data_IF_240312749271
#
_entry.id   IF_240312749271
#
_cell.length_a   1.000
_cell.length_b   1.000
_cell.length_c   1.000
_cell.angle_alpha   90.00
_cell.angle_beta   90.00
_cell.angle_gamma   90.00
#
_symmetry.space_group_name_H-M   'P 1'
#
loop_
_entity.id
_entity.type
_entity.pdbx_description
1 polymer ?
#
# COMPACT_ATOMS: atom_id res chain seq x y z
N UNK A 1 6.44 -3.21 -24.20
CA UNK A 1 6.30 -3.64 -25.43
C UNK A 1 4.47 -3.75 -25.98
N UNK A 2 4.36 -3.54 -27.57
CA UNK A 2 3.10 -3.86 -28.10
C UNK A 2 2.40 -4.64 -27.43
N UNK A 3 2.86 -5.94 -27.32
CA UNK A 3 2.54 -6.95 -26.38
C UNK A 3 1.91 -7.04 -25.08
N UNK A 4 1.83 -5.86 -24.33
CA UNK A 4 2.23 -5.93 -22.89
C UNK A 4 0.22 -5.09 -23.02
N UNK A 5 0.01 -6.36 -22.04
CA UNK A 5 -1.79 -5.92 -21.51
C UNK A 5 -1.63 -5.17 -20.33
N UNK A 6 -1.26 -5.59 -19.68
CA UNK A 6 -1.35 -4.76 -18.50
C UNK A 6 0.32 -4.78 -17.56
N UNK A 7 0.39 -3.64 -17.16
CA UNK A 7 1.35 -3.12 -15.95
C UNK A 7 0.62 -3.55 -14.94
N UNK A 8 1.21 -3.79 -13.69
CA UNK A 8 0.55 -3.81 -12.16
C UNK A 8 2.13 -3.33 -11.56
N UNK A 9 1.62 -2.93 -10.53
CA UNK A 9 2.82 -2.19 -9.74
C UNK A 9 1.66 -1.35 -8.19
N UNK A 10 2.83 -2.05 -7.09
CA UNK A 10 2.32 -1.14 -6.15
C UNK A 10 2.83 -0.32 -5.52
N UNK A 11 2.45 1.20 -5.35
CA UNK A 11 2.88 2.34 -4.86
C UNK A 11 4.01 2.41 -4.11
N UNK A 12 3.64 1.57 -2.65
CA UNK A 12 4.62 1.41 -1.67
C UNK A 12 4.67 -0.11 -1.43
N UNK A 13 5.79 -0.50 -1.46
CA UNK A 13 6.22 -1.62 -0.54
C UNK A 13 6.36 -2.07 0.68
N UNK A 14 5.04 -3.09 1.17
CA UNK A 14 4.86 -3.37 2.56
C UNK A 14 6.28 -3.70 3.54
N UNK A 15 6.71 -4.06 3.13
CA UNK A 15 8.16 -4.42 4.01
C UNK A 15 9.36 -3.63 3.91
N UNK A 16 9.47 -3.08 3.43
CA UNK A 16 10.59 -1.70 3.08
C UNK A 16 10.07 -0.15 3.00
N UNK A 17 9.15 -0.54 2.58
CA UNK A 17 8.44 0.86 3.05
C UNK A 17 8.74 1.68 1.40
N UNK A 18 9.53 1.24 0.48
CA UNK A 18 10.20 1.95 -0.52
C UNK A 18 9.01 2.36 -1.77
N UNK A 19 8.72 3.74 -1.96
CA UNK A 19 8.39 4.35 -2.49
C UNK A 19 8.37 4.45 -4.24
N UNK A 20 7.47 4.18 -5.25
CA UNK A 20 7.95 3.27 -6.28
C UNK A 20 7.20 4.23 -6.99
N UNK A 21 7.84 5.01 -8.72
CA UNK A 21 7.77 5.79 -9.19
C UNK A 21 6.53 5.43 -10.37
N UNK A 22 5.01 5.70 -9.31
CA UNK A 22 4.56 4.90 -10.02
C UNK A 22 3.80 6.43 -11.27
N UNK A 23 4.01 7.79 -11.00
CA UNK A 23 3.67 8.88 -11.90
C UNK A 23 4.49 8.61 -12.92
N UNK A 24 5.96 8.25 -13.30
CA UNK A 24 6.89 8.28 -14.33
C UNK A 24 6.01 7.03 -15.13
N UNK A 25 5.72 6.14 -14.01
CA UNK A 25 5.53 4.91 -15.37
C UNK A 25 4.21 5.26 -15.88
N UNK A 26 3.60 5.69 -15.24
CA UNK A 26 1.91 6.38 -15.74
C UNK A 26 1.92 7.12 -16.62
N UNK A 27 2.79 8.20 -16.50
CA UNK A 27 3.24 8.92 -18.10
C UNK A 27 3.69 7.71 -19.02
N UNK A 28 4.79 7.23 -18.58
CA UNK A 28 5.17 6.28 -19.95
C UNK A 28 4.84 5.58 -20.37
N UNK A 29 3.54 5.24 -19.79
CA UNK A 29 2.14 4.47 -20.65
C UNK A 29 0.95 4.77 -21.19
N UNK A 30 1.30 6.34 -20.65
CA UNK A 30 0.25 6.99 -21.45
C UNK A 30 0.02 7.29 -23.28
N UNK A 31 -1.20 6.76 -23.42
CA UNK A 31 -1.04 6.81 -24.91
C UNK A 31 -0.65 5.53 -25.81
N UNK A 32 -0.47 4.36 -24.74
CA UNK A 32 -0.31 2.77 -25.23
C UNK A 32 -1.36 2.02 -24.85
N UNK A 33 -1.38 1.35 -25.63
CA UNK A 33 -2.72 0.23 -25.25
C UNK A 33 -2.48 -0.76 -23.72
N UNK A 34 -1.81 -0.24 -23.31
CA UNK A 34 -1.26 -1.38 -22.13
C UNK A 34 -2.04 -0.58 -21.06
N UNK A 35 -3.05 -1.48 -19.90
CA UNK A 35 -3.36 -0.85 -18.81
C UNK A 35 -2.53 -0.86 -18.02
N UNK A 36 -2.72 0.41 -16.72
CA UNK A 36 -1.87 -0.02 -15.42
C UNK A 36 -2.82 0.31 -14.39
N UNK A 37 -2.48 -0.57 -13.43
CA UNK A 37 -2.99 -1.17 -12.18
C UNK A 37 -2.24 -1.11 -11.04
N UNK A 38 -2.28 0.31 -10.31
CA UNK A 38 -1.77 0.46 -9.27
C UNK A 38 -1.82 -0.22 -7.72
N UNK A 39 -1.47 -0.48 -7.14
CA UNK A 39 -1.72 -1.56 -5.86
C UNK A 39 -1.12 -0.20 -4.64
N UNK A 40 -2.21 0.46 -3.86
CA UNK A 40 -2.05 1.44 -3.31
C UNK A 40 -2.16 1.06 -1.76
N UNK A 41 -2.11 0.22 -1.52
CA UNK A 41 -3.07 -0.57 -0.25
C UNK A 41 -2.21 -0.42 0.95
N UNK A 42 -0.62 0.41 0.80
CA UNK A 42 0.28 0.75 1.10
C UNK A 42 0.00 2.45 1.25
N UNK A 43 -0.19 3.41 0.20
CA UNK A 43 0.08 4.31 -0.18
C UNK A 43 -1.23 5.39 0.50
N UNK A 44 -2.45 4.45 0.43
CA UNK A 44 -3.50 5.33 -0.19
C UNK A 44 -3.35 6.24 1.34
N UNK A 45 -4.06 6.96 1.48
CA UNK A 45 -4.26 8.45 2.76
C UNK A 45 -3.06 8.57 3.52
N UNK A 46 -1.90 8.43 2.87
CA UNK A 46 -0.66 8.92 3.13
C UNK A 46 0.02 9.56 2.35
N UNK A 47 -0.06 9.07 0.65
CA UNK A 47 0.79 9.72 -0.66
C UNK A 47 -0.50 9.81 -1.76
N UNK A 48 -1.65 10.63 -1.13
CA UNK A 48 -2.56 10.84 -2.16
C UNK A 48 -2.48 11.59 -2.98
N UNK A 49 -1.48 12.52 -2.69
CA UNK A 49 -0.90 13.36 -4.04
C UNK A 49 -0.61 12.47 -5.48
N UNK A 50 0.35 11.94 -4.85
CA UNK A 50 0.91 11.06 -5.75
C UNK A 50 -0.09 10.04 -6.36
N UNK A 51 -1.13 9.68 -6.19
CA UNK A 51 -2.25 8.77 -6.60
C UNK A 51 -3.24 9.78 -7.50
N UNK A 52 -3.07 11.43 -6.98
CA UNK A 52 -4.23 12.13 -7.77
C UNK A 52 -3.44 12.60 -9.06
N UNK A 53 -2.36 12.12 -9.20
CA UNK A 53 -1.04 12.69 -10.12
C UNK A 53 -1.06 11.64 -11.30
N UNK A 54 -1.12 10.19 -11.01
CA UNK A 54 -0.92 9.29 -11.60
C UNK A 54 -1.68 9.15 -12.98
N UNK A 55 -1.43 8.77 -14.20
CA UNK A 55 -2.42 8.02 -15.01
C UNK A 55 -2.77 6.77 -14.97
N UNK A 56 -3.62 5.94 -13.90
CA UNK A 56 -3.55 4.38 -13.68
C UNK A 56 -5.17 4.54 -14.41
N UNK A 57 -4.81 3.26 -14.65
CA UNK A 57 -6.62 3.02 -15.31
C UNK A 57 -7.33 2.06 -14.10
N UNK A 58 -6.32 1.13 -13.49
CA UNK A 58 -7.14 0.45 -11.99
C UNK A 58 -6.32 0.94 -10.86
N UNK A 59 -6.90 0.65 -9.64
CA UNK A 59 -6.61 0.95 -8.54
C UNK A 59 -7.14 0.20 -7.15
N UNK A 60 -5.83 -0.39 -6.50
CA UNK A 60 -6.46 -1.57 -5.30
C UNK A 60 -6.23 -0.56 -4.28
N UNK A 61 -7.49 -0.52 -3.17
CA UNK A 61 -6.91 0.07 -1.98
C UNK A 61 -7.33 -0.55 -0.73
N UNK A 62 -7.36 -0.37 0.45
CA UNK A 62 -7.90 -1.12 1.59
C UNK A 62 -8.10 -0.15 2.58
N UNK A 63 -9.26 -0.73 3.50
CA UNK A 63 -9.95 0.59 4.51
C UNK A 63 -9.02 0.36 5.94
N UNK A 64 -8.30 -0.97 6.05
CA UNK A 64 -7.53 -1.29 7.58
C UNK A 64 -5.98 -0.63 7.41
N UNK A 65 -5.49 -0.34 6.31
CA UNK A 65 -4.44 0.40 6.23
C UNK A 65 -4.38 1.79 6.71
N UNK A 66 -5.47 2.44 6.67
CA UNK A 66 -5.93 3.65 7.32
C UNK A 66 -6.40 3.68 8.48
N UNK A 67 -6.32 3.28 9.22
CA UNK A 67 -7.04 2.71 10.17
C UNK A 67 -8.65 2.52 10.25
N UNK A 68 -9.15 2.08 9.21
CA UNK A 68 -10.66 1.56 8.57
C UNK A 68 -10.86 0.71 9.43
N UNK A 69 -11.94 -0.18 8.97
CA UNK A 69 -12.19 -1.78 9.54
C UNK A 69 -11.68 -2.63 8.43
N UNK A 70 -11.15 -3.81 9.07
CA UNK A 70 -11.29 -4.84 8.23
C UNK A 70 -12.30 -5.36 7.35
N UNK A 71 -11.87 -6.27 6.34
CA UNK A 71 -13.15 -7.15 5.58
C UNK A 71 -13.51 -6.24 4.43
N UNK A 72 -12.78 -4.70 4.14
CA UNK A 72 -12.94 -3.87 3.28
C UNK A 72 -12.25 -3.52 2.71
N UNK A 73 -12.46 -3.13 0.75
CA UNK A 73 -11.61 -2.32 0.46
C UNK A 73 -12.25 -2.10 -1.16
N UNK A 74 -11.58 -1.25 -1.70
CA UNK A 74 -12.27 -0.94 -3.15
C UNK A 74 -10.85 -1.26 -4.42
N UNK A 75 -11.57 -1.69 -5.40
CA UNK A 75 -11.33 -1.43 -6.93
C UNK A 75 -11.70 -0.43 -7.85
N UNK A 76 -10.54 0.54 -8.21
CA UNK A 76 -11.23 1.50 -8.70
C UNK A 76 -10.68 1.63 -10.62
N UNK A 77 -11.96 1.48 -11.18
CA UNK A 77 -12.01 1.17 -12.72
C UNK A 77 -11.94 2.85 -13.28
N UNK A 78 -10.87 3.35 -13.72
CA UNK A 78 -11.35 4.80 -14.36
C UNK A 78 -11.91 4.29 -16.08
N UNK A 79 -12.52 5.12 -16.33
CA UNK A 79 -13.30 5.22 -17.73
C UNK A 79 -12.32 6.03 -18.59
N UNK A 80 -12.02 5.34 -19.71
CA UNK A 80 -11.44 6.33 -20.81
C UNK A 80 -12.53 7.71 -21.46
N UNK A 81 -11.74 8.08 -22.46
CA UNK A 81 -11.89 9.09 -22.72
C UNK A 81 -13.47 8.96 -23.95
N UNK A 82 -14.15 7.69 -23.89
CA UNK A 82 -15.08 6.95 -24.48
C UNK A 82 -15.57 6.38 -23.45
N UNK A 83 -15.48 6.55 -22.55
CA UNK A 83 -16.41 6.21 -21.07
C UNK A 83 -16.73 4.24 -20.98
N UNK A 84 -15.84 4.19 -21.61
CA UNK A 84 -15.38 2.96 -21.49
C UNK A 84 -14.26 2.13 -20.34
N UNK A 85 -14.67 1.41 -19.20
CA UNK A 85 -14.02 0.76 -18.66
C UNK A 85 -13.07 -0.24 -18.84
N UNK A 86 -11.65 -0.93 -18.14
CA UNK A 86 -10.46 -2.25 -18.18
C UNK A 86 -11.51 -2.95 -18.45
N UNK A 87 -11.32 -3.90 -19.37
CA UNK A 87 -11.68 -5.17 -19.76
C UNK A 87 -11.90 -6.40 -18.44
N UNK A 88 -11.70 -6.01 -17.09
CA UNK A 88 -11.91 -6.91 -16.47
C UNK A 88 -13.31 -7.90 -16.18
N UNK A 89 -13.18 -9.17 -15.98
CA UNK A 89 -13.72 -10.04 -15.42
C UNK A 89 -14.07 -10.22 -14.23
N UNK A 90 -15.67 -10.21 -13.80
CA UNK A 90 -15.93 -10.60 -12.39
C UNK A 90 -14.64 -11.87 -12.10
N UNK A 91 -14.55 -12.41 -10.84
CA UNK A 91 -13.90 -13.50 -10.33
C UNK A 91 -15.18 -14.67 -9.46
N UNK A 92 -16.19 -14.00 -9.36
CA UNK A 92 -17.31 -14.14 -8.52
C UNK A 92 -18.48 -13.97 -9.20
N UNK A 93 -19.74 -14.67 -9.49
CA UNK A 93 -20.95 -14.76 -10.15
C UNK A 93 -21.81 -14.90 -9.41
N UNK A 94 -22.88 -14.30 -9.46
CA UNK A 94 -24.35 -13.99 -8.98
C UNK A 94 -24.98 -12.89 -8.96
N UNK A 95 -25.51 -12.22 -8.22
CA UNK A 95 -26.33 -10.90 -8.18
C UNK A 95 -25.88 -9.68 -8.67
N UNK A 96 -26.55 -9.22 -9.07
CA UNK A 96 -26.00 -7.71 -9.64
C UNK A 96 -25.37 -6.47 -9.09
N UNK A 97 -24.78 -6.71 -7.25
CA UNK A 97 -23.96 -6.14 -6.86
C UNK A 97 -22.56 -5.52 -7.58
N UNK A 98 -22.46 -4.50 -7.51
CA UNK A 98 -21.15 -3.26 -7.87
C UNK A 98 -21.24 -3.46 -9.45
N UNK A 99 -22.49 -3.78 -9.67
CA UNK A 99 -22.59 -3.67 -11.19
C UNK A 99 -22.03 -5.37 -11.63
N UNK A 100 -22.45 -5.85 -11.05
CA UNK A 100 -22.23 -7.45 -11.37
C UNK A 100 -20.60 -7.67 -11.42
N UNK A 101 -19.34 -6.82 -11.02
CA UNK A 101 -17.99 -7.46 -10.68
C UNK A 101 -17.95 -8.18 -8.92
N UNK A 102 -18.80 -7.79 -8.23
CA UNK A 102 -18.63 -8.36 -7.16
C UNK A 102 -20.19 -8.04 -6.21
N UNK A 103 -20.40 -9.71 -6.65
CA UNK A 103 -21.97 -9.89 -5.72
C UNK A 103 -22.16 -10.11 -4.80
N UNK A 104 -23.16 -10.21 -4.04
CA UNK A 104 -23.63 -10.49 -2.75
C UNK A 104 -23.54 -9.36 -2.37
N UNK A 105 -24.32 -9.21 -1.40
CA UNK A 105 -25.29 -7.57 0.00
C UNK A 105 -23.91 -7.21 0.05
N UNK A 106 -24.13 -5.74 -0.04
CA UNK A 106 -22.85 -4.67 0.05
C UNK A 106 -22.91 -4.33 1.70
N UNK A 107 -22.00 -4.58 2.27
CA UNK A 107 -21.49 -4.77 3.80
C UNK A 107 -21.88 -2.59 4.10
N UNK A 108 -22.74 -2.02 4.22
CA UNK A 108 -23.04 -1.27 4.32
C UNK A 108 -22.29 -0.35 5.77
N UNK A 109 -22.28 -1.07 6.66
CA UNK A 109 -21.37 -0.55 8.05
C UNK A 109 -19.86 -0.03 7.35
N UNK A 110 -19.25 -1.29 6.79
CA UNK A 110 -18.03 -1.39 6.11
C UNK A 110 -17.88 -0.69 5.61
N UNK A 111 -18.77 -0.40 4.63
CA UNK A 111 -18.37 0.80 3.39
C UNK A 111 -18.13 2.24 4.28
N UNK A 112 -19.21 2.74 4.68
CA UNK A 112 -19.27 3.95 5.97
C UNK A 112 -17.97 3.56 6.62
N UNK A 113 -17.77 2.87 7.46
CA UNK A 113 -16.45 3.06 8.24
C UNK A 113 -15.09 2.91 7.35
N UNK A 114 -15.08 2.77 6.01
CA UNK A 114 -14.14 2.67 5.07
C UNK A 114 -13.74 4.52 4.88
N UNK A 115 -15.62 5.30 4.55
CA UNK A 115 -15.68 6.47 4.47
C UNK A 115 -14.90 7.89 4.91
N UNK A 116 -15.04 7.33 6.37
CA UNK A 116 -14.38 8.48 7.56
C UNK A 116 -13.21 8.33 7.35
N UNK A 117 -12.18 7.25 7.60
CA UNK A 117 -10.79 7.34 7.73
C UNK A 117 -10.18 7.67 6.20
N UNK A 118 -11.22 7.70 5.15
CA UNK A 118 -10.60 8.22 4.12
C UNK A 118 -10.63 9.57 3.66
N UNK A 119 -11.56 10.05 4.40
CA UNK A 119 -11.83 11.67 4.61
C UNK A 119 -10.65 12.39 4.86
N UNK A 120 -10.53 11.46 6.81
CA UNK A 120 -9.40 12.06 7.84
C UNK A 120 -8.00 11.91 7.24
N UNK A 121 -7.35 10.98 6.60
CA UNK A 121 -6.28 10.50 6.19
C UNK A 121 -5.93 11.88 5.07
N UNK A 122 -6.89 12.39 3.90
CA UNK A 122 -6.68 13.28 3.15
C UNK A 122 -6.44 14.48 3.91
N UNK A 123 -6.95 15.18 5.08
CA UNK A 123 -6.59 16.01 5.83
C UNK A 123 -5.53 16.27 6.73
N UNK A 124 -5.57 14.61 7.32
CA UNK A 124 -4.39 14.78 8.25
C UNK A 124 -3.33 13.89 7.96
N UNK A 125 -2.49 13.54 6.64
CA UNK A 125 -1.69 12.74 6.14
C UNK A 125 -0.31 13.41 6.51
N UNK A 126 -0.43 14.36 6.36
CA UNK A 126 0.71 15.39 6.20
C UNK A 126 1.19 15.84 8.07
N UNK A 127 0.33 15.90 8.89
CA UNK A 127 0.91 16.12 9.97
C UNK A 127 1.19 14.31 10.52
N UNK A 128 1.01 13.40 10.21
CA UNK A 128 0.60 12.10 10.76
C UNK A 128 2.25 11.92 10.57
N UNK A 129 2.64 11.94 8.48
CA UNK A 129 3.91 11.48 8.15
C UNK A 129 4.82 12.41 8.80
N UNK A 130 4.90 13.19 9.33
CA UNK A 130 5.76 14.19 9.78
C UNK A 130 6.20 13.88 11.30
N UNK A 131 4.90 13.17 11.94
CA UNK A 131 5.11 12.50 13.34
C UNK A 131 5.72 11.35 13.43
N UNK A 132 5.51 10.56 12.03
CA UNK A 132 6.58 9.20 11.62
C UNK A 132 7.91 9.67 11.34
N UNK A 133 8.21 10.70 10.70
CA UNK A 133 9.65 11.27 10.61
C UNK A 133 10.30 10.93 12.01
N UNK A 134 9.69 11.93 12.63
CA UNK A 134 10.05 12.19 14.23
C UNK A 134 10.13 11.24 14.91
N UNK A 135 9.65 10.04 14.98
CA UNK A 135 9.37 8.86 15.39
C UNK A 135 10.62 8.21 14.90
N UNK A 136 10.93 7.71 13.49
CA UNK A 136 11.75 7.19 13.12
C UNK A 136 13.32 7.96 13.63
N UNK A 137 13.51 8.59 13.19
CA UNK A 137 14.37 9.80 13.61
C UNK A 137 15.29 9.47 14.95
N UNK A 138 14.19 9.76 16.23
CA UNK A 138 15.14 8.77 17.43
C UNK A 138 14.99 7.80 17.58
N UNK A 139 14.25 6.24 16.83
CA UNK A 139 14.28 5.24 16.74
C UNK A 139 16.15 4.68 15.99
N UNK A 140 16.42 5.72 14.96
CA UNK A 140 17.81 5.65 14.19
C UNK A 140 18.93 6.66 14.86
N UNK A 141 18.63 7.49 15.89
CA UNK A 141 19.44 7.81 16.77
C UNK A 141 19.43 6.66 18.53
N UNK A 142 18.52 6.34 18.72
CA UNK A 142 18.68 5.20 19.66
C UNK A 142 19.94 3.83 19.34
N UNK A 143 19.50 3.51 18.20
CA UNK A 143 19.94 1.92 17.36
C UNK A 143 21.88 2.64 16.81
N UNK A 144 22.42 3.85 17.05
CA UNK A 144 23.55 4.81 16.98
C UNK A 144 24.75 3.78 17.33
N UNK A 145 25.45 2.94 16.46
CA UNK A 145 26.27 2.46 16.63
C UNK A 145 26.58 1.09 16.98
N UNK A 146 25.13 0.31 17.29
CA UNK A 146 24.58 -0.95 16.36
C UNK A 146 25.20 -1.25 15.09
N UNK A 147 25.63 -2.38 15.19
CA UNK A 147 25.93 -3.05 13.43
C UNK A 147 24.86 -3.46 12.51
N UNK A 148 24.20 -2.44 12.24
CA UNK A 148 22.71 -3.34 11.42
C UNK A 148 22.87 -2.15 9.73
N UNK A 149 21.93 -2.67 8.66
CA UNK A 149 21.77 -2.19 7.78
C UNK A 149 20.01 -2.22 7.35
N UNK A 150 20.07 -0.95 7.01
CA UNK A 150 18.45 -0.38 7.30
C UNK A 150 18.39 -0.71 5.21
N UNK A 151 17.09 -1.32 5.17
CA UNK A 151 17.04 -2.48 3.91
C UNK A 151 16.08 -1.35 3.40
N UNK A 152 16.20 -1.22 2.18
CA UNK A 152 15.31 -0.62 1.18
C UNK A 152 15.83 0.93 0.66
N UNK A 153 15.59 1.24 -0.69
CA UNK A 153 15.96 2.90 -0.51
C UNK A 153 15.63 3.67 0.77
N UNK A 154 16.14 4.25 1.21
CA UNK A 154 15.89 5.50 2.43
C UNK A 154 15.87 6.95 1.91
N UNK A 155 15.88 6.81 0.91
CA UNK A 155 15.66 8.76 0.15
C UNK A 155 14.14 8.56 -0.21
N UNK A 156 13.80 7.33 -0.84
CA UNK A 156 12.21 7.73 -1.27
C UNK A 156 11.50 5.97 -0.82
N UNK A 157 11.68 6.26 0.60
CA UNK A 157 10.62 5.89 1.65
C UNK A 157 9.61 6.11 2.38
N UNK A 158 8.34 5.50 2.70
CA UNK A 158 7.61 6.05 3.96
C UNK A 158 8.24 6.17 5.10
N UNK A 159 8.05 7.44 5.73
CA UNK A 159 8.53 7.82 7.20
C UNK A 159 8.06 6.99 8.35
N UNK A 160 6.78 6.08 8.31
CA UNK A 160 6.04 5.05 8.80
C UNK A 160 6.57 3.87 8.65
N UNK A 161 7.93 3.10 7.85
CA UNK A 161 8.18 2.03 8.00
C UNK A 161 9.46 2.41 8.20
N UNK A 162 10.13 1.33 8.75
CA UNK A 162 11.64 0.99 9.14
C UNK A 162 11.95 -0.09 8.87
N UNK A 163 12.96 -1.10 7.85
CA UNK A 163 13.45 -2.16 7.73
C UNK A 163 14.57 -2.06 8.08
N UNK A 164 15.19 -3.03 8.56
CA UNK A 164 16.36 -3.00 9.80
C UNK A 164 17.13 -4.02 9.44
N UNK A 165 17.74 -4.97 9.59
CA UNK A 165 19.06 -6.09 9.78
C UNK A 165 20.34 -5.70 10.81
N UNK A 166 19.96 -6.23 11.92
CA UNK A 166 20.93 -6.44 13.01
C UNK A 166 21.74 -7.63 12.43
N UNK A 167 23.06 -7.45 12.19
CA UNK A 167 24.08 -8.52 12.07
C UNK A 167 24.24 -8.95 13.21
N UNK A 168 24.58 -10.33 13.00
CA UNK A 168 25.17 -11.25 13.94
C UNK A 168 23.87 -11.82 15.09
N UNK A 169 22.56 -11.07 14.82
CA UNK A 169 22.14 -11.91 15.87
C UNK A 169 20.76 -12.00 14.98
N UNK A 170 19.60 -13.10 15.34
CA UNK A 170 18.56 -13.62 15.03
C UNK A 170 17.32 -13.04 15.22
N UNK A 171 16.58 -12.25 14.28
CA UNK A 171 15.53 -11.93 14.32
C UNK A 171 14.57 -12.55 14.94
N UNK A 172 14.32 -13.75 15.15
CA UNK A 172 13.38 -14.96 15.65
C UNK A 172 13.27 -14.55 17.06
N UNK A 173 14.75 -14.40 17.76
CA UNK A 173 15.45 -14.81 19.39
C UNK A 173 15.35 -13.19 19.70
N UNK A 174 15.22 -11.62 18.70
CA UNK A 174 14.97 -10.67 19.04
C UNK A 174 13.60 -10.42 19.33
N UNK A 175 13.00 -11.10 18.47
CA UNK A 175 11.30 -10.74 18.44
C UNK A 175 10.93 -11.37 19.91
N UNK A 176 11.15 -12.92 20.54
CA UNK A 176 10.91 -13.75 21.73
C UNK A 176 11.28 -12.86 22.88
N UNK A 177 12.23 -11.81 22.88
CA UNK A 177 12.99 -10.98 23.88
C UNK A 177 12.05 -10.13 24.00
N UNK A 178 11.75 -9.19 23.20
CA UNK A 178 11.32 -7.76 23.34
C UNK A 178 9.87 -7.67 22.94
N UNK A 179 8.97 -8.42 22.60
CA UNK A 179 7.68 -8.58 21.77
C UNK A 179 6.65 -8.45 23.20
N UNK A 180 6.74 -8.68 24.49
CA UNK A 180 6.09 -8.04 25.34
C UNK A 180 6.17 -6.72 25.78
N UNK A 181 7.23 -5.90 25.33
CA UNK A 181 7.61 -4.34 25.54
C UNK A 181 7.78 -3.69 24.51
N UNK A 182 7.57 -4.12 23.08
CA UNK A 182 7.69 -3.43 21.86
C UNK A 182 7.15 -4.20 20.92
N UNK A 183 5.72 -3.81 20.01
CA UNK A 183 5.55 -4.43 18.60
C UNK A 183 6.54 -3.92 17.53
N UNK A 184 6.72 -4.84 17.11
CA UNK A 184 7.58 -4.99 15.24
C UNK A 184 7.44 -6.88 14.95
N UNK A 185 7.79 -6.45 13.70
CA UNK A 185 7.29 -7.77 12.51
C UNK A 185 8.72 -8.38 12.13
N UNK A 186 9.10 -9.61 12.28
CA UNK A 186 10.23 -10.00 11.31
C UNK A 186 10.35 -10.42 9.88
N UNK A 187 9.05 -9.96 9.31
CA UNK A 187 8.75 -9.96 7.63
C UNK A 187 7.05 -9.59 7.98
N UNK A 188 6.72 -9.98 6.72
CA UNK A 188 5.31 -9.47 6.55
C UNK A 188 4.19 -10.45 6.81
N UNK A 189 3.75 -10.26 7.08
CA UNK A 189 2.30 -10.69 7.73
C UNK A 189 1.40 -11.90 6.77
N UNK A 190 1.68 -11.75 5.55
CA UNK A 190 1.14 -12.72 4.53
C UNK A 190 2.24 -13.54 4.09
N UNK A 191 3.36 -13.25 4.81
CA UNK A 191 4.71 -14.54 4.32
C UNK A 191 4.97 -15.15 5.76
N UNK A 192 4.34 -14.70 6.93
CA UNK A 192 4.88 -15.44 8.14
C UNK A 192 4.32 -17.12 7.62
N UNK A 193 4.78 -17.93 7.16
CA UNK A 193 4.97 -19.33 6.89
C UNK A 193 5.50 -20.02 5.87
N UNK A 194 6.42 -19.08 5.36
CA UNK A 194 6.83 -19.46 3.97
C UNK A 194 8.48 -19.27 4.32
N UNK A 195 9.37 -20.35 5.23
CA UNK A 195 11.13 -20.91 5.29
C UNK A 195 11.21 -20.71 4.23
N UNK A 196 11.71 -19.53 3.52
CA UNK A 196 12.88 -19.86 2.30
C UNK A 196 13.99 -20.74 2.51
#
# INVERSE_FOLDING_TARGET
>A
TDKTLLVSMMQVNSETGVIQPIEEVGAALAGTKTYFHVDATQGFGKLNDSLRNTKYNMLSITAHKISGPQGIGAFIMRRDRTYRRPPVKPLMYGGQQERGYRPGTTPVALVAGFALPAQLSDKESAVHMESCRAIKRRFLEAVEGLNYTLNGDQEHCLPSTVNISFHGVDAEGIFLVVKEDYAFSNGSACNSGSHA
#
